data_IF_413525848045
#
_entry.id   IF_413525848045
#
_cell.length_a   1.000
_cell.length_b   1.000
_cell.length_c   1.000
_cell.angle_alpha   90.00
_cell.angle_beta   90.00
_cell.angle_gamma   90.00
#
_symmetry.space_group_name_H-M   'P 1'
#
loop_
_entity.id
_entity.type
_entity.pdbx_description
1 polymer ?
#
# COMPACT_ATOMS: atom_id res chain seq x y z
N UNK A 1 -17.29 -18.85 -6.84
CA UNK A 1 -17.37 -20.00 -7.52
C UNK A 1 -17.11 -21.10 -6.53
N UNK A 2 -18.15 -21.84 -6.19
CA UNK A 2 -18.44 -23.04 -5.46
C UNK A 2 -17.12 -23.93 -5.49
N UNK A 3 -16.27 -24.28 -4.30
CA UNK A 3 -16.83 -25.42 -4.60
C UNK A 3 -16.35 -26.56 -2.90
N UNK A 4 -17.10 -27.21 -2.31
CA UNK A 4 -17.59 -28.30 -1.36
C UNK A 4 -16.29 -29.59 -1.19
N UNK A 5 -15.94 -29.97 0.10
CA UNK A 5 -15.74 -31.31 0.34
C UNK A 5 -15.20 -32.34 0.04
N UNK A 6 -14.36 -32.73 0.36
CA UNK A 6 -13.83 -34.32 0.29
C UNK A 6 -12.74 -34.99 0.92
N UNK A 7 -13.14 -35.36 2.01
CA UNK A 7 -11.57 -36.42 3.11
C UNK A 7 -11.64 -37.79 2.48
N UNK A 8 -10.67 -38.67 2.45
CA UNK A 8 -9.93 -39.39 3.08
C UNK A 8 -8.82 -39.83 2.58
N UNK A 9 -7.87 -40.37 3.86
CA UNK A 9 -6.35 -41.02 3.93
C UNK A 9 -6.33 -42.23 3.27
N UNK A 10 -4.72 -42.44 3.55
CA UNK A 10 -4.21 -44.03 3.95
C UNK A 10 -2.51 -43.84 4.10
N UNK A 11 -2.19 -44.07 4.87
CA UNK A 11 -1.02 -45.03 5.45
C UNK A 11 -0.71 -45.48 4.48
N UNK A 12 1.04 -46.04 4.66
CA UNK A 12 1.82 -47.29 3.60
C UNK A 12 3.23 -46.80 3.77
N UNK A 13 4.13 -47.81 4.30
CA UNK A 13 5.44 -47.36 4.14
C UNK A 13 6.02 -48.61 3.20
N UNK A 14 7.65 -47.69 3.23
CA UNK A 14 8.57 -49.14 2.89
C UNK A 14 9.74 -48.02 1.40
N UNK A 15 11.08 -47.80 2.02
CA UNK A 15 12.30 -48.04 0.91
C UNK A 15 12.49 -48.10 -0.58
N UNK A 16 13.18 -47.14 -1.31
CA UNK A 16 13.79 -47.58 -2.14
C UNK A 16 14.18 -46.45 -2.91
N UNK A 17 15.68 -46.10 -2.88
CA UNK A 17 15.89 -44.81 -3.95
C UNK A 17 16.06 -45.31 -5.63
N UNK A 18 15.11 -43.90 -6.42
CA UNK A 18 15.86 -43.76 -7.47
C UNK A 18 15.26 -42.71 -8.15
N UNK A 19 15.95 -41.48 -8.43
CA UNK A 19 15.63 -40.52 -9.62
C UNK A 19 13.86 -40.85 -10.47
N UNK A 20 13.24 -39.34 -10.12
CA UNK A 20 12.58 -39.01 -10.77
C UNK A 20 11.89 -38.05 -10.14
N UNK A 21 11.87 -37.09 -10.99
CA UNK A 21 11.00 -35.59 -11.37
C UNK A 21 9.83 -35.83 -10.08
N UNK A 22 10.23 -35.46 -9.13
CA UNK A 22 8.95 -34.86 -8.45
C UNK A 22 8.62 -33.78 -8.48
N UNK A 23 7.55 -33.62 -9.65
CA UNK A 23 6.50 -32.38 -9.19
C UNK A 23 5.97 -32.49 -8.20
N UNK A 24 6.19 -31.52 -6.96
CA UNK A 24 5.57 -31.63 -6.15
C UNK A 24 4.70 -30.72 -6.55
N UNK A 25 3.29 -31.54 -6.21
CA UNK A 25 2.34 -30.29 -6.61
C UNK A 25 1.94 -29.54 -5.14
N UNK A 26 2.42 -28.35 -4.59
CA UNK A 26 2.29 -28.32 -3.72
C UNK A 26 0.64 -27.87 -3.72
N UNK A 27 0.04 -27.51 -2.48
CA UNK A 27 -1.02 -27.14 -2.34
C UNK A 27 -1.19 -25.79 -2.74
N UNK A 28 -2.22 -25.40 -3.57
CA UNK A 28 -2.53 -23.53 -4.49
C UNK A 28 -2.81 -22.85 -3.23
N UNK A 29 -1.85 -22.47 -2.23
CA UNK A 29 -2.52 -21.54 -1.05
C UNK A 29 -1.51 -20.75 -0.77
N UNK A 30 -0.48 -20.51 -2.05
CA UNK A 30 0.58 -19.47 -1.58
C UNK A 30 0.94 -19.19 -3.34
N UNK A 31 0.07 -18.11 -4.17
CA UNK A 31 0.92 -17.66 -4.96
C UNK A 31 1.80 -17.04 -4.95
N UNK A 32 3.24 -18.21 -4.60
CA UNK A 32 4.51 -17.74 -4.42
C UNK A 32 5.22 -16.77 -5.78
N UNK A 33 5.05 -15.68 -5.86
CA UNK A 33 5.59 -15.00 -6.99
C UNK A 33 6.58 -14.07 -6.47
N UNK A 34 7.88 -14.25 -7.27
CA UNK A 34 9.16 -13.08 -6.98
C UNK A 34 9.30 -12.18 -7.45
N UNK A 35 8.17 -11.87 -8.33
CA UNK A 35 7.69 -10.47 -8.67
C UNK A 35 6.90 -9.31 -8.04
N UNK A 36 6.62 -10.06 -6.76
CA UNK A 36 5.49 -9.25 -6.12
C UNK A 36 6.16 -8.18 -5.27
N UNK A 37 7.43 -8.29 -4.67
CA UNK A 37 8.02 -6.94 -4.49
C UNK A 37 8.15 -6.00 -5.31
N UNK A 38 8.70 -6.35 -6.85
CA UNK A 38 8.46 -4.98 -7.59
C UNK A 38 6.96 -4.69 -8.02
N UNK A 39 6.11 -5.77 -7.89
CA UNK A 39 4.57 -5.15 -7.73
C UNK A 39 4.52 -4.24 -7.43
N UNK A 40 4.40 -4.42 -5.63
CA UNK A 40 4.44 -3.03 -4.61
C UNK A 40 4.71 -1.93 -4.90
N UNK A 41 6.00 -1.90 -5.17
CA UNK A 41 6.73 -0.62 -5.66
C UNK A 41 6.12 -0.11 -6.67
N UNK A 42 5.13 -0.59 -7.73
CA UNK A 42 4.35 0.11 -9.03
C UNK A 42 2.88 0.26 -8.24
N UNK A 43 1.94 -0.22 -7.56
CA UNK A 43 1.37 -0.26 -6.91
C UNK A 43 1.16 0.58 -6.02
N UNK A 44 1.72 0.75 -4.97
CA UNK A 44 2.03 1.93 -4.22
C UNK A 44 2.14 2.98 -4.61
N UNK A 45 2.95 3.46 -5.53
CA UNK A 45 3.45 4.79 -6.35
C UNK A 45 1.92 5.06 -7.14
N UNK A 46 1.46 4.20 -7.66
CA UNK A 46 0.07 4.25 -8.27
C UNK A 46 -0.84 4.67 -7.47
N UNK A 47 -1.05 4.28 -6.17
CA UNK A 47 -2.73 4.71 -4.97
C UNK A 47 -1.66 5.86 -4.47
N UNK A 48 -0.42 6.24 -4.31
CA UNK A 48 0.02 7.59 -3.80
C UNK A 48 -0.53 8.82 -5.14
N UNK A 49 -0.10 8.67 -6.48
CA UNK A 49 -0.21 9.43 -7.16
C UNK A 49 -1.97 9.54 -7.20
N UNK A 50 -2.57 8.47 -7.27
CA UNK A 50 -4.30 8.76 -6.81
C UNK A 50 -5.01 9.19 -5.92
N UNK A 51 -4.29 8.80 -4.37
CA UNK A 51 -4.43 9.74 -3.46
C UNK A 51 -4.42 11.47 -3.64
N UNK A 52 -3.24 11.51 -3.86
CA UNK A 52 -2.95 13.08 -4.41
C UNK A 52 -3.56 13.47 -5.01
N UNK A 53 -4.29 13.25 -6.40
CA UNK A 53 -4.60 13.86 -7.29
C UNK A 53 -6.40 13.81 -6.73
N UNK A 54 -6.73 12.78 -6.65
CA UNK A 54 -8.08 12.60 -5.41
C UNK A 54 -8.40 14.11 -4.96
N UNK A 55 -7.78 14.44 -3.70
CA UNK A 55 -7.13 15.51 -2.77
C UNK A 55 -7.07 16.98 -3.82
N UNK A 56 -6.56 17.14 -4.74
CA UNK A 56 -6.68 18.09 -5.55
C UNK A 56 -7.85 18.28 -6.51
N UNK A 57 -8.23 16.94 -6.77
CA UNK A 57 -10.10 16.92 -7.87
C UNK A 57 -10.98 17.79 -6.77
N UNK A 58 -11.21 17.32 -5.21
CA UNK A 58 -12.21 17.68 -4.36
C UNK A 58 -12.19 19.43 -4.22
N UNK A 59 -11.29 20.47 -4.93
CA UNK A 59 -10.82 21.25 -5.30
C UNK A 59 -12.03 21.48 -6.03
N UNK A 60 -11.18 20.88 -7.68
CA UNK A 60 -12.02 21.20 -8.77
C UNK A 60 -11.06 20.07 -9.36
N UNK A 61 -12.24 19.44 -10.13
CA UNK A 61 -11.79 17.74 -10.92
C UNK A 61 -10.78 18.29 -12.14
N UNK A 62 -11.06 19.88 -13.04
CA UNK A 62 -10.09 19.93 -13.73
C UNK A 62 -8.44 20.32 -13.33
N UNK A 63 -8.10 20.11 -12.06
CA UNK A 63 -7.06 20.99 -11.52
C UNK A 63 -6.08 19.70 -11.68
N UNK A 64 -6.27 17.91 -11.52
CA UNK A 64 -5.65 17.08 -11.82
C UNK A 64 -4.52 17.02 -13.26
N UNK A 65 -5.70 18.10 -14.60
CA UNK A 65 -4.70 18.19 -15.41
C UNK A 65 -3.54 19.02 -15.86
N UNK A 66 -2.36 18.50 -16.60
CA UNK A 66 -1.45 19.46 -16.96
C UNK A 66 -1.89 20.42 -18.01
N UNK A 67 -2.88 19.36 -19.09
CA UNK A 67 -2.93 20.03 -20.34
C UNK A 67 -4.52 19.37 -20.47
N UNK A 68 -5.47 20.77 -20.73
CA UNK A 68 -6.83 20.40 -20.82
C UNK A 68 -7.27 20.77 -22.44
N UNK A 69 -8.02 19.83 -23.28
CA UNK A 69 -8.17 20.37 -24.35
C UNK A 69 -8.56 21.57 -24.68
N UNK A 70 -8.39 22.05 -25.58
CA UNK A 70 -9.05 23.86 -26.33
C UNK A 70 -10.35 23.16 -27.25
N UNK A 71 -10.40 24.68 -26.54
CA UNK A 71 -12.49 24.31 -27.34
C UNK A 71 -12.38 24.42 -28.71
N UNK A 72 -11.19 24.27 -29.27
CA UNK A 72 -11.31 23.78 -31.11
C UNK A 72 -11.46 22.30 -31.05
N UNK A 73 -10.62 21.39 -30.22
CA UNK A 73 -10.43 20.26 -30.05
C UNK A 73 -11.88 19.85 -29.15
N UNK A 74 -12.44 20.48 -28.52
CA UNK A 74 -14.09 19.19 -27.87
C UNK A 74 -14.88 19.27 -29.31
N UNK A 75 -15.37 18.10 -28.40
CA UNK A 75 -16.25 17.85 -29.56
C UNK A 75 -17.61 18.25 -29.83
N UNK A 76 -17.81 19.27 -28.59
CA UNK A 76 -19.30 20.38 -28.46
C UNK A 76 -18.87 21.45 -27.78
N UNK A 77 -19.84 22.40 -27.74
CA UNK A 77 -19.72 23.43 -27.31
C UNK A 77 -19.15 23.66 -26.13
N UNK A 78 -19.14 22.50 -24.96
CA UNK A 78 -18.71 21.97 -23.85
C UNK A 78 -17.74 21.34 -23.67
N UNK A 79 -16.82 21.46 -22.66
CA UNK A 79 -15.70 20.33 -22.29
C UNK A 79 -16.51 19.10 -21.54
N UNK A 80 -16.96 18.33 -22.60
CA UNK A 80 -17.06 16.99 -21.91
C UNK A 80 -15.96 15.85 -21.08
N UNK A 81 -16.55 14.67 -21.00
CA UNK A 81 -15.30 14.06 -20.01
C UNK A 81 -14.75 13.12 -20.87
N UNK A 82 -15.46 12.62 -22.58
CA UNK A 82 -14.64 11.65 -23.18
C UNK A 82 -13.75 13.08 -24.09
N UNK A 83 -14.07 13.89 -24.43
CA UNK A 83 -12.81 14.98 -24.67
C UNK A 83 -11.61 14.75 -23.61
N UNK A 84 -12.06 14.73 -22.52
CA UNK A 84 -10.99 14.69 -21.17
C UNK A 84 -9.87 13.28 -21.11
N UNK A 85 -10.97 12.26 -21.58
CA UNK A 85 -10.27 11.05 -21.75
C UNK A 85 -9.49 10.85 -22.91
N UNK A 86 -9.48 11.37 -24.46
CA UNK A 86 -8.84 11.21 -25.37
C UNK A 86 -7.66 12.19 -25.29
N UNK A 87 -7.79 13.18 -24.88
CA UNK A 87 -7.38 14.36 -25.27
C UNK A 87 -6.22 15.03 -23.68
N UNK A 88 -7.03 15.01 -22.67
CA UNK A 88 -6.24 15.49 -21.39
C UNK A 88 -5.21 14.57 -21.10
N UNK A 89 -4.06 15.60 -20.67
CA UNK A 89 -2.74 14.87 -19.60
C UNK A 89 -3.45 15.19 -18.34
N UNK A 90 -2.89 13.65 -16.96
CA UNK A 90 -2.76 13.96 -15.94
C UNK A 90 -1.54 14.88 -15.88
N UNK A 91 -1.86 15.70 -14.08
CA UNK A 91 -0.11 15.57 -13.62
C UNK A 91 0.37 14.63 -13.61
N UNK A 92 1.91 15.07 -13.68
CA UNK A 92 3.16 13.69 -13.63
C UNK A 92 3.38 13.64 -12.23
N UNK A 93 3.68 12.64 -11.58
CA UNK A 93 4.46 12.79 -10.15
C UNK A 93 5.75 13.80 -9.54
N UNK A 94 6.39 14.20 -10.29
CA UNK A 94 6.77 15.53 -10.21
C UNK A 94 6.44 16.42 -9.63
N UNK A 95 4.86 16.41 -9.79
CA UNK A 95 4.37 17.57 -10.25
C UNK A 95 3.44 17.93 -9.17
N UNK A 96 3.36 16.43 -8.69
CA UNK A 96 2.12 16.48 -7.70
C UNK A 96 2.16 17.12 -6.41
N UNK A 97 3.46 17.25 -5.58
CA UNK A 97 3.59 17.69 -4.59
C UNK A 97 3.41 19.29 -4.56
N UNK A 98 4.04 19.68 -5.27
CA UNK A 98 3.50 21.24 -5.73
C UNK A 98 2.46 21.71 -6.09
N UNK A 99 1.36 21.49 -6.88
CA UNK A 99 0.18 21.16 -6.82
C UNK A 99 -1.16 21.08 -5.75
N UNK A 100 -0.55 20.08 -5.25
CA UNK A 100 -1.18 19.77 -3.98
C UNK A 100 -1.42 21.00 -2.82
N UNK A 101 -0.06 21.50 -2.81
CA UNK A 101 0.16 22.62 -2.12
C UNK A 101 -0.28 23.90 -2.55
N UNK A 102 -0.50 24.19 -3.65
CA UNK A 102 -1.10 25.07 -4.29
C UNK A 102 -2.48 25.48 -4.60
N UNK A 103 -3.42 24.53 -4.39
CA UNK A 103 -4.28 23.98 -4.68
C UNK A 103 -5.00 23.76 -2.78
N UNK A 104 -4.64 23.31 -2.30
CA UNK A 104 -5.22 22.87 -1.07
C UNK A 104 -4.43 23.23 0.31
N UNK A 105 -3.22 24.17 0.14
CA UNK A 105 -2.41 24.32 1.13
C UNK A 105 -1.62 23.05 1.74
N UNK A 106 -1.62 22.18 1.17
CA UNK A 106 -1.75 20.80 2.18
C UNK A 106 0.00 20.67 1.70
N UNK A 107 1.16 20.74 2.29
CA UNK A 107 1.95 20.05 2.35
C UNK A 107 2.44 18.47 2.19
N UNK A 108 2.85 18.27 1.48
CA UNK A 108 2.83 16.33 1.01
C UNK A 108 3.94 15.48 2.45
N UNK A 109 3.52 15.25 3.37
CA UNK A 109 4.58 14.54 4.43
C UNK A 109 5.27 13.64 3.68
N UNK A 110 7.15 14.22 4.19
CA UNK A 110 7.70 13.29 4.36
C UNK A 110 8.11 13.68 2.67
N UNK A 111 7.90 14.66 1.88
CA UNK A 111 8.31 15.20 0.94
C UNK A 111 9.37 14.30 0.02
N UNK A 112 10.46 14.56 0.83
CA UNK A 112 12.03 13.88 0.61
C UNK A 112 11.95 12.03 0.26
N UNK A 113 10.97 11.51 0.99
CA UNK A 113 10.64 9.88 0.89
C UNK A 113 9.75 9.85 -0.59
N UNK A 114 8.75 10.60 -0.68
CA UNK A 114 8.10 10.67 -2.35
C UNK A 114 9.20 10.52 -3.05
N UNK A 115 9.88 11.44 -3.03
CA UNK A 115 10.84 12.01 -4.25
C UNK A 115 11.49 10.84 -4.33
N UNK A 116 12.16 10.35 -3.39
CA UNK A 116 13.20 9.09 -3.94
C UNK A 116 12.41 8.03 -3.86
N UNK A 117 11.28 7.59 -3.63
CA UNK A 117 10.22 6.27 -4.21
C UNK A 117 9.80 6.54 -5.58
N UNK A 118 9.70 7.78 -6.02
CA UNK A 118 9.33 8.29 -7.71
C UNK A 118 10.17 7.73 -8.39
N UNK A 119 12.01 8.23 -7.62
CA UNK A 119 13.31 7.59 -8.49
C UNK A 119 13.12 6.19 -8.60
N UNK A 120 13.38 5.32 -7.57
CA UNK A 120 12.65 3.96 -7.18
C UNK A 120 11.72 3.16 -8.08
N UNK A 121 10.50 3.61 -8.19
CA UNK A 121 9.67 3.31 -9.17
C UNK A 121 9.65 3.66 -10.42
N UNK A 122 10.92 4.13 -11.24
CA UNK A 122 11.29 4.50 -12.09
C UNK A 122 12.53 3.50 -12.35
N UNK A 123 12.85 2.87 -11.47
CA UNK A 123 14.18 2.31 -11.99
C UNK A 123 13.60 1.01 -11.68
N UNK A 124 12.40 0.35 -10.96
CA UNK A 124 12.03 -1.04 -11.16
C UNK A 124 10.52 -1.24 -12.35
N UNK A 125 9.83 0.01 -12.74
CA UNK A 125 9.46 0.10 -13.89
C UNK A 125 10.58 0.04 -15.51
N UNK A 126 11.27 0.49 -15.20
CA UNK A 126 12.00 0.73 -16.87
C UNK A 126 13.26 0.25 -16.90
N UNK A 127 14.09 -0.54 -16.03
CA UNK A 127 15.29 -1.08 -15.61
C UNK A 127 14.59 -2.69 -15.58
N UNK A 128 15.07 -2.86 -14.02
CA UNK A 128 15.56 -3.74 -13.32
C UNK A 128 15.46 -3.72 -11.67
N UNK A 129 14.97 -5.04 -10.77
CA UNK A 129 15.11 -4.57 -9.15
C UNK A 129 16.44 -4.17 -8.24
N UNK A 130 16.19 -3.12 -7.92
CA UNK A 130 17.54 -3.11 -7.32
C UNK A 130 17.73 -4.07 -6.25
N UNK A 131 19.05 -4.58 -6.20
CA UNK A 131 19.71 -5.91 -5.29
C UNK A 131 20.20 -5.62 -4.13
N UNK A 132 20.56 -4.40 -3.57
CA UNK A 132 20.66 -3.58 -2.83
C UNK A 132 19.63 -3.22 -1.65
N UNK A 133 18.14 -3.01 -1.91
CA UNK A 133 17.21 -2.72 -0.90
C UNK A 133 16.03 -3.78 -1.33
N UNK A 134 15.56 -4.47 -0.19
CA UNK A 134 14.46 -5.25 -0.50
C UNK A 134 13.18 -4.43 -1.21
N UNK A 135 12.72 -4.43 -2.11
CA UNK A 135 11.46 -3.64 -2.48
C UNK A 135 10.16 -3.63 -1.63
N UNK A 136 9.63 -4.76 -1.15
CA UNK A 136 8.32 -4.75 0.09
C UNK A 136 8.67 -4.41 1.33
N UNK A 137 10.26 -3.66 1.60
CA UNK A 137 10.39 -2.73 2.95
C UNK A 137 10.75 -1.39 2.26
N UNK A 138 11.00 -1.14 1.46
CA UNK A 138 10.87 -0.01 0.51
C UNK A 138 9.78 0.70 0.46
N UNK A 139 8.78 0.11 0.43
CA UNK A 139 7.43 0.06 0.11
C UNK A 139 6.26 0.20 0.73
N UNK A 140 6.45 -0.54 2.11
CA UNK A 140 5.97 -0.51 3.40
C UNK A 140 6.37 0.63 4.24
N UNK A 141 7.43 0.94 3.83
CA UNK A 141 8.00 2.68 4.26
C UNK A 141 7.48 3.88 3.88
N UNK A 142 7.43 3.34 2.39
CA UNK A 142 6.84 4.36 2.16
C UNK A 142 5.12 4.52 2.00
N UNK A 143 4.68 3.27 1.92
CA UNK A 143 3.08 3.45 2.95
C UNK A 143 3.01 4.30 3.98
N UNK A 144 3.92 3.61 5.07
CA UNK A 144 3.49 4.53 6.77
C UNK A 144 4.32 5.48 6.96
N UNK A 145 5.08 6.52 5.81
CA UNK A 145 6.02 7.39 6.16
C UNK A 145 5.19 8.32 5.27
N UNK A 146 4.25 8.37 4.04
CA UNK A 146 3.69 9.29 2.84
C UNK A 146 2.49 9.01 3.17
N UNK A 147 1.74 7.65 2.95
CA UNK A 147 0.92 7.79 1.91
C UNK A 147 -0.56 7.69 3.19
N UNK A 148 0.29 6.59 4.55
CA UNK A 148 -0.55 6.82 5.64
C UNK A 148 -1.18 7.99 6.35
N UNK A 149 0.50 9.16 6.60
CA UNK A 149 0.17 10.16 7.57
C UNK A 149 -0.94 11.04 6.26
N UNK A 150 -1.12 11.25 4.98
CA UNK A 150 -1.59 11.94 4.00
C UNK A 150 -2.91 11.68 4.37
N UNK A 151 -3.35 10.28 3.91
CA UNK A 151 -4.84 9.63 3.86
C UNK A 151 -5.54 10.17 5.18
N UNK A 152 -4.65 9.75 6.39
CA UNK A 152 -5.53 10.21 7.39
C UNK A 152 -5.11 11.53 7.63
N UNK A 153 -4.99 12.53 7.49
CA UNK A 153 -4.92 14.26 7.39
C UNK A 153 -6.39 14.16 6.74
N UNK A 154 -6.58 13.91 5.67
CA UNK A 154 -7.32 14.36 4.56
C UNK A 154 -9.02 13.94 4.74
N UNK A 155 -8.54 12.59 5.28
CA UNK A 155 -9.82 11.35 5.19
C UNK A 155 -10.05 10.85 6.56
N UNK A 156 -9.03 10.90 7.68
CA UNK A 156 -9.29 10.09 9.01
C UNK A 156 -9.26 8.28 8.78
N UNK A 157 -8.41 8.11 7.72
CA UNK A 157 -7.97 6.84 7.22
C UNK A 157 -6.66 6.15 7.74
N UNK A 158 -6.83 4.93 8.24
CA UNK A 158 -5.67 3.85 8.73
C UNK A 158 -5.40 2.85 7.53
N UNK A 159 -4.25 3.12 7.18
CA UNK A 159 -3.86 2.44 5.47
C UNK A 159 -3.76 0.84 6.68
N UNK A 160 -3.58 0.41 7.56
CA UNK A 160 -3.26 -0.82 8.55
C UNK A 160 -4.39 -1.32 7.77
N UNK A 161 -5.66 -0.74 7.70
CA UNK A 161 -7.20 -1.11 7.94
C UNK A 161 -7.02 -1.67 6.64
N UNK A 162 -6.67 -1.55 5.59
CA UNK A 162 -6.92 -1.60 4.33
C UNK A 162 -6.26 -3.08 3.86
N UNK A 163 -5.74 -3.90 4.84
CA UNK A 163 -5.03 -5.12 4.51
C UNK A 163 -6.46 -6.00 3.92
N UNK A 164 -6.19 -6.73 2.51
CA UNK A 164 -7.08 -7.52 2.12
C UNK A 164 -7.05 -9.19 2.69
N UNK A 165 -5.99 -9.32 3.39
CA UNK A 165 -6.19 -10.44 4.30
C UNK A 165 -7.50 -11.15 5.03
N UNK A 166 -7.71 -12.27 5.00
CA UNK A 166 -9.16 -12.93 5.46
C UNK A 166 -8.88 -12.87 7.11
N UNK A 167 -7.51 -12.41 7.98
CA UNK A 167 -7.26 -12.58 8.96
C UNK A 167 -7.00 -11.28 9.52
N UNK A 168 -7.21 -10.53 9.85
CA UNK A 168 -7.28 -9.11 9.61
C UNK A 168 -6.12 -9.00 10.96
N UNK A 169 -5.05 -8.28 10.52
CA UNK A 169 -3.77 -7.97 11.54
C UNK A 169 -3.05 -8.90 11.77
N UNK A 170 -3.60 -10.11 11.38
CA UNK A 170 -2.47 -11.61 12.07
C UNK A 170 -1.44 -12.20 11.90
N UNK A 171 -0.92 -11.33 10.63
CA UNK A 171 0.34 -11.91 9.30
C UNK A 171 1.15 -10.31 9.65
N UNK A 172 -0.22 -9.28 8.72
CA UNK A 172 0.61 -8.25 7.98
C UNK A 172 1.47 -7.16 9.37
N UNK A 173 0.85 -7.23 10.86
CA UNK A 173 1.36 -6.55 11.50
C UNK A 173 2.21 -7.21 12.56
N UNK A 174 2.50 -8.25 12.52
CA UNK A 174 3.61 -9.03 12.91
C UNK A 174 5.22 -8.56 11.90
N UNK A 175 4.63 -8.22 10.32
CA UNK A 175 5.61 -7.98 9.97
C UNK A 175 5.88 -6.78 9.87
N UNK A 176 5.18 -5.73 9.91
CA UNK A 176 5.43 -4.51 10.33
C UNK A 176 6.53 -4.13 11.52
N UNK A 177 6.18 -5.01 12.52
CA UNK A 177 6.52 -5.17 13.73
C UNK A 177 8.15 -5.21 13.48
N UNK A 178 7.94 -6.75 13.04
CA UNK A 178 9.46 -7.24 12.75
C UNK A 178 10.20 -6.58 11.91
N UNK A 179 9.86 -5.63 11.04
CA UNK A 179 10.61 -4.64 9.83
C UNK A 179 10.74 -3.51 10.86
N UNK A 180 10.12 -3.54 12.42
CA UNK A 180 10.33 -1.88 12.92
C UNK A 180 10.08 -0.45 11.95
N UNK A 181 8.44 -0.78 11.27
CA UNK A 181 8.00 -0.15 10.67
C UNK A 181 6.73 0.60 11.83
N UNK A 182 6.65 1.96 11.69
CA UNK A 182 5.76 2.59 12.49
C UNK A 182 4.35 2.89 11.75
N UNK A 183 3.74 2.31 12.66
CA UNK A 183 1.95 3.02 11.47
C UNK A 183 1.09 3.08 12.27
N UNK A 184 -0.15 4.33 12.43
CA UNK A 184 -1.07 4.90 12.75
C UNK A 184 -2.03 3.77 13.42
N UNK A 185 -1.99 3.73 14.88
CA UNK A 185 -3.86 2.40 15.38
C UNK A 185 -5.00 2.99 15.24
N UNK A 186 -5.52 2.29 14.06
CA UNK A 186 -7.29 2.47 14.19
C UNK A 186 -7.66 2.21 15.46
N UNK A 187 -8.68 2.35 15.91
CA UNK A 187 -9.79 2.01 17.15
C UNK A 187 -10.08 0.56 16.54
N UNK A 188 -10.24 0.13 15.25
CA UNK A 188 -10.56 -1.38 15.31
C UNK A 188 -9.09 -2.15 15.70
N UNK A 189 -7.88 -1.98 15.07
CA UNK A 189 -6.95 -2.51 15.17
C UNK A 189 -6.85 -2.27 16.54
N UNK A 190 -6.68 -1.59 17.13
CA UNK A 190 -6.43 -1.62 18.73
C UNK A 190 -7.31 -2.02 19.47
N UNK A 191 -8.60 -2.77 18.93
CA UNK A 191 -9.70 -3.36 19.96
C UNK A 191 -8.96 -4.85 19.05
N UNK A 192 -8.41 -5.36 18.28
CA UNK A 192 -7.55 -6.75 18.05
C UNK A 192 -6.10 -6.68 18.62
N UNK A 193 -5.81 -5.84 19.45
CA UNK A 193 -4.28 -5.64 20.10
C UNK A 193 -4.06 -7.30 20.48
N UNK A 194 -4.41 -8.19 21.07
CA UNK A 194 -4.23 -9.29 21.82
C UNK A 194 -4.02 -10.37 20.87
N UNK A 195 -4.40 -9.89 19.55
CA UNK A 195 -4.28 -10.87 17.98
C UNK A 195 -3.57 -10.48 17.43
N UNK A 196 -2.69 -9.63 17.60
CA UNK A 196 -1.64 -9.08 16.36
C UNK A 196 -0.56 -10.31 16.46
N UNK A 197 -0.61 -11.29 17.13
CA UNK A 197 0.43 -12.18 17.11
C UNK A 197 1.67 -11.88 17.30
N UNK A 198 2.72 -11.14 17.82
CA UNK A 198 3.51 -10.41 17.94
C UNK A 198 4.20 -10.38 19.26
N UNK A 199 5.55 -11.40 19.07
CA UNK A 199 6.52 -11.85 20.45
C UNK A 199 6.92 -10.45 20.94
N UNK A 200 6.09 -9.22 21.42
CA UNK A 200 6.97 -8.10 21.84
C UNK A 200 8.16 -8.32 23.24
N UNK A 201 8.82 -9.76 23.30
CA UNK A 201 10.02 -9.58 23.75
C UNK A 201 10.70 -9.31 23.34
N UNK A 202 10.92 -9.54 22.00
CA UNK A 202 12.38 -9.77 21.46
C UNK A 202 12.46 -8.30 20.33
N UNK A 203 11.36 -7.45 20.02
CA UNK A 203 11.31 -6.20 19.81
C UNK A 203 12.22 -5.38 20.69
N UNK A 204 12.87 -4.27 19.79
CA UNK A 204 13.19 -3.15 20.40
C UNK A 204 12.71 -2.23 21.47
N UNK A 205 12.67 -2.16 22.77
CA UNK A 205 12.10 -1.18 23.69
C UNK A 205 12.00 -0.20 23.19
N UNK A 206 11.68 0.49 22.49
CA UNK A 206 11.65 2.10 22.32
C UNK A 206 10.59 2.35 21.04
N UNK A 207 10.85 1.51 20.35
CA UNK A 207 9.63 0.37 19.50
C UNK A 207 8.22 0.03 19.91
N UNK A 208 8.51 -1.37 20.80
CA UNK A 208 7.40 -1.40 21.74
C UNK A 208 6.54 -0.33 22.15
N UNK A 209 7.41 0.91 23.19
CA UNK A 209 6.47 1.39 24.40
C UNK A 209 5.76 2.64 22.92
N UNK A 210 6.49 2.68 21.97
CA UNK A 210 6.09 3.53 21.31
C UNK A 210 4.34 2.78 20.63
N UNK A 211 4.65 1.58 20.23
CA UNK A 211 3.61 1.11 19.68
C UNK A 211 2.32 0.95 20.34
N UNK A 212 2.76 0.33 21.79
CA UNK A 212 1.58 0.38 22.70
C UNK A 212 1.40 1.61 23.18
N UNK A 213 2.20 2.76 23.34
CA UNK A 213 1.28 4.36 23.71
C UNK A 213 0.21 4.44 22.22
N UNK A 214 0.60 4.01 21.22
CA UNK A 214 -0.42 4.42 20.09
C UNK A 214 -2.02 3.89 20.07
N UNK A 215 -1.70 2.41 20.28
CA UNK A 215 -2.89 1.34 20.75
C UNK A 215 -3.81 2.01 21.99
N UNK A 216 -2.86 2.45 23.23
CA UNK A 216 -3.27 2.91 24.40
C UNK A 216 -4.54 4.39 23.80
N UNK A 217 -3.59 4.96 22.87
CA UNK A 217 -4.44 6.32 22.49
C UNK A 217 -5.68 6.14 21.40
N UNK A 218 -5.35 4.84 20.81
CA UNK A 218 -6.71 4.28 20.08
C UNK A 218 -7.66 3.72 20.74
N UNK A 219 -7.37 3.03 21.81
CA UNK A 219 -8.60 2.36 22.77
C UNK A 219 -9.21 3.29 23.64
N UNK A 220 -8.95 4.01 23.73
CA UNK A 220 -9.38 5.41 24.46
C UNK A 220 -9.84 6.48 23.62
N UNK A 221 -10.64 6.32 22.53
CA UNK A 221 -11.22 7.58 22.01
C UNK A 221 -12.13 8.61 22.99
N UNK A 222 -11.39 9.92 22.91
CA UNK A 222 -11.66 10.62 23.64
C UNK A 222 -13.35 10.88 23.81
N UNK A 223 -14.17 10.77 24.99
CA UNK A 223 -15.13 11.89 24.97
C UNK A 223 -15.06 13.14 24.74
N UNK A 224 -15.86 13.25 23.33
CA UNK A 224 -16.00 14.51 22.89
C UNK A 224 -17.78 15.01 23.19
#
# INVERSE_FOLDING_TARGET
MIYESGTQGYFGTHSGSRSRCAGSCQPAWGIDNERWPDLSVLQDAHAAELFVKARIAQEHPLLIFEELPRSTQAAGPFLDLEDLFKKGRTLQWSDLPERLWATTDIVLPNRAVFEQFGKYRNIVQHLASPTERDPSEETLKFIFGVIEPFIHSCWNLFAVDYDEDMELYVYFVPELVRRKILFMVSPEAAACFDEWNVDWKDVAPAYKDEMHRRVNAASSPGRA
#
